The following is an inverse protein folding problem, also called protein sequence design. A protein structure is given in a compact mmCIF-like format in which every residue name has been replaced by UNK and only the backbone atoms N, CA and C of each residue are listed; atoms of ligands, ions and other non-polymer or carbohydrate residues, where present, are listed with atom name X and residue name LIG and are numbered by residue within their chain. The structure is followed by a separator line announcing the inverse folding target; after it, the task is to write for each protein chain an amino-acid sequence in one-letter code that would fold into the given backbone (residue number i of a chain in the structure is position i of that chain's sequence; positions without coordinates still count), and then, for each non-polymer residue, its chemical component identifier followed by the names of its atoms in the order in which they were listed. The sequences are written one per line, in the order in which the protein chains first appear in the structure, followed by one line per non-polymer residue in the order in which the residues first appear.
data_IF_161685640695
#
_entry.id   IF_161685640695
#
_cell.length_a   1.000
_cell.length_b   1.000
_cell.length_c   1.000
_cell.angle_alpha   90.00
_cell.angle_beta   90.00
_cell.angle_gamma   90.00
#
_symmetry.space_group_name_H-M   'P 1'
#
loop_
_entity.id
_entity.type
_entity.pdbx_description
1 polymer ?
#
# COMPACT_ATOMS: atom_id res chain seq x y z
N UNK A 1 -13.72 -1.13 -0.48
CA UNK A 1 -14.15 -2.57 -1.16
C UNK A 1 -12.65 -3.72 -0.52
N UNK A 2 -13.23 -4.66 -0.12
CA UNK A 2 -12.19 -5.58 0.76
C UNK A 2 -12.04 -6.88 -0.10
N UNK A 3 -10.70 -7.15 -0.13
CA UNK A 3 -10.68 -8.43 -1.28
C UNK A 3 -10.91 -9.30 -0.45
N UNK A 4 -11.74 -10.14 -1.60
CA UNK A 4 -12.48 -11.81 -1.48
C UNK A 4 -11.56 -12.77 -0.76
N UNK A 5 -10.52 -12.69 -1.39
CA UNK A 5 -9.41 -13.58 -0.95
C UNK A 5 -7.97 -13.18 -0.45
N UNK A 6 -7.44 -13.59 0.14
CA UNK A 6 -6.54 -13.20 1.11
C UNK A 6 -5.18 -14.76 0.86
N UNK A 7 -4.17 -14.41 0.70
CA UNK A 7 -2.46 -15.24 0.44
C UNK A 7 -1.56 -14.90 1.61
N UNK A 8 -1.24 -15.58 2.28
CA UNK A 8 -0.32 -15.59 3.75
C UNK A 8 0.70 -17.00 3.37
N UNK A 9 2.33 -16.61 4.36
CA UNK A 9 2.72 -17.95 4.36
C UNK A 9 2.90 -19.12 5.16
N UNK A 10 1.53 -18.82 5.08
CA UNK A 10 1.34 -20.04 6.29
C UNK A 10 1.86 -19.78 8.25
N UNK A 11 2.28 -18.49 8.01
CA UNK A 11 2.64 -18.61 9.71
C UNK A 11 0.98 -18.66 10.73
N UNK A 12 1.43 -19.21 12.02
CA UNK A 12 0.29 -19.43 13.00
C UNK A 12 -0.49 -18.43 13.20
N UNK A 13 0.00 -17.14 13.12
CA UNK A 13 -0.86 -15.94 13.61
C UNK A 13 -1.52 -16.09 12.60
N UNK A 14 -1.34 -15.86 11.59
CA UNK A 14 -2.42 -15.52 10.63
C UNK A 14 -4.38 -15.94 10.30
N UNK A 15 -4.27 -16.97 10.91
CA UNK A 15 -5.90 -17.17 11.26
C UNK A 15 -6.68 -16.56 12.48
N UNK A 16 -6.17 -16.46 13.21
CA UNK A 16 -6.43 -15.45 14.59
C UNK A 16 -6.94 -13.75 14.09
N UNK A 17 -5.59 -13.43 13.29
CA UNK A 17 -5.93 -11.98 13.27
C UNK A 17 -6.96 -11.75 11.68
N UNK A 18 -6.83 -12.49 10.88
CA UNK A 18 -8.14 -12.69 9.80
C UNK A 18 -9.25 -13.12 10.88
N UNK A 19 -9.34 -14.11 11.51
CA UNK A 19 -10.89 -13.54 11.97
C UNK A 19 -11.16 -12.71 12.73
N UNK A 20 -10.42 -11.76 13.70
CA UNK A 20 -10.54 -10.86 14.49
C UNK A 20 -10.54 -9.62 13.00
N UNK A 21 -10.03 -9.86 11.59
CA UNK A 21 -10.32 -8.58 11.17
C UNK A 21 -11.58 -8.38 10.45
N UNK A 22 -12.25 -9.88 10.30
CA UNK A 22 -13.64 -10.37 9.88
C UNK A 22 -14.17 -9.59 10.90
N UNK A 23 -14.34 -9.68 11.91
CA UNK A 23 -15.32 -9.49 13.05
C UNK A 23 -14.96 -7.78 13.69
N UNK A 24 -13.83 -7.41 12.87
CA UNK A 24 -13.98 -5.60 13.05
C UNK A 24 -14.38 -5.10 12.03
N UNK A 25 -15.08 -6.17 10.36
CA UNK A 25 -15.14 -5.39 9.51
C UNK A 25 -14.58 -4.96 8.74
N UNK A 26 -13.08 -4.88 8.79
CA UNK A 26 -12.16 -4.62 7.69
C UNK A 26 -11.63 -5.94 7.09
N UNK A 27 -12.19 -6.71 7.20
CA UNK A 27 -12.36 -7.89 5.55
C UNK A 27 -13.89 -8.13 5.13
N UNK A 28 -14.07 -8.88 4.33
CA UNK A 28 -14.74 -9.47 3.48
C UNK A 28 -15.68 -10.59 4.48
N UNK A 29 -16.94 -10.70 5.28
CA UNK A 29 -17.33 -11.46 5.98
C UNK A 29 -16.98 -12.72 5.75
N UNK A 30 -16.70 -13.54 4.60
CA UNK A 30 -16.38 -14.78 4.48
C UNK A 30 -15.04 -14.52 3.88
N UNK A 31 -13.62 -14.02 3.54
CA UNK A 31 -12.76 -14.24 2.62
C UNK A 31 -12.02 -15.83 2.85
N UNK A 32 -11.68 -15.94 1.66
CA UNK A 32 -10.86 -16.89 1.03
C UNK A 32 -9.47 -16.81 1.87
N UNK A 33 -9.15 -17.92 2.39
CA UNK A 33 -7.48 -18.07 3.00
C UNK A 33 -6.84 -18.49 2.30
N UNK A 34 -5.95 -18.34 1.58
CA UNK A 34 -5.04 -19.07 1.52
C UNK A 34 -3.47 -19.33 1.38
N UNK A 35 -2.96 -20.62 1.65
CA UNK A 35 -1.73 -20.35 2.27
C UNK A 35 -0.78 -20.70 1.04
N UNK A 36 0.47 -20.09 0.70
CA UNK A 36 1.48 -20.26 -0.41
C UNK A 36 2.54 -20.20 0.67
N UNK A 37 3.81 -21.20 0.30
CA UNK A 37 5.03 -20.86 0.68
C UNK A 37 5.46 -20.47 -0.27
N UNK A 38 5.64 -20.49 -1.34
CA UNK A 38 6.46 -19.64 -2.53
C UNK A 38 6.15 -17.62 -2.64
N UNK A 39 7.29 -17.28 -2.84
CA UNK A 39 7.45 -15.77 -2.40
C UNK A 39 6.21 -15.04 -2.88
N UNK A 40 5.83 -13.96 -2.61
CA UNK A 40 4.46 -13.38 -3.17
C UNK A 40 5.30 -12.26 -3.55
N UNK A 41 6.06 -12.45 -4.92
CA UNK A 41 7.09 -11.24 -5.51
C UNK A 41 6.68 -10.03 -5.82
N UNK A 42 5.44 -9.73 -5.76
CA UNK A 42 4.50 -8.58 -6.09
C UNK A 42 4.55 -7.71 -4.22
N UNK A 43 3.84 -8.26 -3.52
CA UNK A 43 4.41 -7.91 -1.98
C UNK A 43 5.94 -8.44 -1.72
N UNK A 44 6.62 -9.24 -2.03
CA UNK A 44 8.19 -8.75 -1.89
C UNK A 44 8.99 -8.02 -2.33
N UNK A 45 8.43 -7.67 -3.58
CA UNK A 45 8.90 -6.08 -4.32
C UNK A 45 8.39 -4.88 -3.60
N UNK A 46 7.33 -4.89 -3.38
CA UNK A 46 6.65 -3.57 -2.88
C UNK A 46 7.61 -3.43 -1.77
N UNK A 47 7.70 -4.60 -0.85
CA UNK A 47 8.47 -4.38 0.55
C UNK A 47 10.25 -3.89 -0.11
N UNK A 48 10.59 -4.57 -0.63
CA UNK A 48 11.39 -4.54 -1.30
C UNK A 48 11.81 -2.94 -0.97
N UNK A 49 11.28 -2.25 -1.98
CA UNK A 49 11.11 -1.28 -2.57
C UNK A 49 10.87 0.29 -1.55
N UNK A 50 9.91 -0.46 -0.50
CA UNK A 50 10.06 0.56 0.74
C UNK A 50 11.11 0.48 1.56
N UNK A 51 11.63 -0.81 2.23
CA UNK A 51 13.25 -0.86 2.95
C UNK A 51 14.38 0.01 2.08
N UNK A 52 14.42 -0.05 0.56
CA UNK A 52 15.57 0.19 -0.26
C UNK A 52 15.79 1.91 -0.13
N UNK A 53 14.69 2.60 -0.08
CA UNK A 53 15.16 3.85 0.48
C UNK A 53 14.98 3.99 1.63
N UNK A 54 14.93 3.76 2.88
CA UNK A 54 14.58 4.30 4.22
C UNK A 54 16.48 3.96 4.87
N UNK A 55 17.36 3.65 4.24
CA UNK A 55 19.02 3.85 4.76
C UNK A 55 19.07 5.26 4.58
N UNK A 56 18.62 5.85 3.29
CA UNK A 56 18.84 6.97 2.94
C UNK A 56 18.79 8.58 3.87
N UNK A 57 17.53 8.24 4.52
CA UNK A 57 16.92 8.92 5.37
C UNK A 57 17.80 8.86 6.56
N UNK A 58 18.56 7.93 7.20
CA UNK A 58 18.77 7.61 8.84
C UNK A 58 17.65 7.15 9.42
N UNK A 59 18.30 6.78 10.87
CA UNK A 59 17.44 6.01 11.85
C UNK A 59 16.13 7.28 11.80
N UNK A 60 14.80 6.51 12.64
CA UNK A 60 13.95 7.15 13.20
C UNK A 60 13.72 7.69 14.61
N UNK A 61 13.83 8.55 15.01
CA UNK A 61 13.80 9.31 16.00
C UNK A 61 12.71 8.84 17.32
N UNK A 62 11.19 8.69 16.76
CA UNK A 62 10.55 7.45 17.44
C UNK A 62 9.38 7.00 16.51
N UNK A 63 8.62 6.09 17.02
CA UNK A 63 7.61 5.36 16.40
C UNK A 63 6.55 6.32 15.44
N UNK A 64 6.04 6.98 16.72
CA UNK A 64 5.32 8.05 15.32
C UNK A 64 6.12 8.63 14.23
N UNK A 65 7.17 9.28 14.09
CA UNK A 65 7.84 9.52 12.91
C UNK A 65 8.45 8.39 12.48
N UNK A 66 8.65 7.17 12.65
CA UNK A 66 8.57 5.87 11.66
C UNK A 66 7.32 5.38 11.23
N UNK A 67 6.14 5.97 11.76
CA UNK A 67 4.91 5.59 10.97
C UNK A 67 4.70 6.56 9.84
N UNK A 68 4.95 7.37 10.47
CA UNK A 68 4.61 8.83 9.33
C UNK A 68 5.47 8.62 8.30
N UNK A 69 6.87 8.46 8.34
CA UNK A 69 7.64 8.04 7.01
C UNK A 69 7.56 7.16 6.46
N UNK A 70 6.90 5.91 7.05
CA UNK A 70 6.90 4.68 6.31
C UNK A 70 5.16 4.41 5.07
N UNK A 71 4.55 5.39 6.03
CA UNK A 71 3.00 5.91 5.23
C UNK A 71 3.48 6.74 4.16
N UNK A 72 4.46 8.07 4.05
CA UNK A 72 5.32 8.45 3.06
C UNK A 72 5.43 7.77 2.24
N UNK A 73 6.43 6.61 2.32
CA UNK A 73 6.91 6.02 1.35
C UNK A 73 6.02 4.86 0.70
N UNK A 74 5.62 4.65 1.24
CA UNK A 74 4.23 3.65 0.52
C UNK A 74 3.19 4.40 -0.18
N UNK A 75 2.80 5.75 0.50
CA UNK A 75 1.70 6.56 -0.88
C UNK A 75 2.36 6.99 -1.57
N UNK A 76 3.92 7.57 -1.88
CA UNK A 76 4.70 7.45 -2.87
C UNK A 76 5.32 6.40 -3.86
N UNK A 77 5.52 5.47 -3.61
CA UNK A 77 5.61 3.92 -3.92
C UNK A 77 4.36 3.44 -4.91
N UNK A 78 3.03 3.92 -3.87
CA UNK A 78 1.52 3.65 -4.70
C UNK A 78 1.37 4.71 -6.14
N UNK A 79 1.62 5.97 -5.30
CA UNK A 79 1.35 6.65 -6.94
C UNK A 79 2.02 6.07 -8.17
N UNK A 80 3.59 6.48 -7.41
CA UNK A 80 4.00 5.76 -8.78
C UNK A 80 4.14 4.36 -9.09
N UNK A 81 3.51 3.50 -8.86
CA UNK A 81 2.53 2.20 -8.95
C UNK A 81 1.50 2.50 -9.83
N UNK A 82 0.62 3.48 -9.64
CA UNK A 82 -0.69 3.74 -10.30
C UNK A 82 -0.48 4.34 -11.53
N UNK A 83 0.56 5.41 -11.18
CA UNK A 83 0.99 6.37 -12.33
C UNK A 83 1.76 5.25 -13.40
N UNK A 84 2.20 4.26 -13.33
CA UNK A 84 2.73 3.02 -13.82
C UNK A 84 1.45 2.47 -15.05
N UNK A 85 0.51 2.49 -14.87
CA UNK A 85 -0.95 1.81 -15.25
C UNK A 85 -0.87 2.36 -16.41
N UNK A 86 0.09 2.10 -17.51
CA UNK A 86 -0.24 2.29 -19.03
C UNK A 86 -1.44 2.07 -19.71
N UNK A 87 -3.06 2.14 -18.47
CA UNK A 87 -3.97 2.00 -19.40
C UNK A 87 -5.14 3.13 -19.97
N UNK A 88 -5.10 4.32 -19.32
CA UNK A 88 -6.21 4.84 -19.27
C UNK A 88 -5.47 6.20 -18.79
N UNK A 89 -4.83 7.10 -18.28
CA UNK A 89 -4.39 8.16 -17.65
C UNK A 89 -3.91 9.11 -18.14
N UNK A 90 -4.09 10.27 -18.57
CA UNK A 90 -3.26 11.46 -19.08
C UNK A 90 -2.49 12.21 -17.92
N UNK A 91 -2.04 12.86 -18.43
CA UNK A 91 -0.98 13.72 -17.69
C UNK A 91 -1.36 14.63 -16.69
N UNK A 92 -2.66 15.17 -16.78
CA UNK A 92 -3.82 15.59 -16.74
C UNK A 92 -4.49 14.97 -14.97
N UNK A 93 -4.56 14.17 -15.63
CA UNK A 93 -5.63 12.81 -14.29
C UNK A 93 -4.81 12.51 -13.56
N UNK A 94 -3.27 12.79 -13.75
CA UNK A 94 -2.62 12.05 -12.87
C UNK A 94 -2.09 13.64 -11.82
N UNK A 95 -2.56 14.83 -12.36
CA UNK A 95 -1.44 16.16 -12.02
C UNK A 95 -3.28 16.16 -10.94
N UNK A 96 -4.38 16.41 -11.46
CA UNK A 96 -5.40 16.44 -10.79
C UNK A 96 -5.55 15.66 -9.41
N UNK A 97 -5.46 14.23 -9.76
CA UNK A 97 -4.73 13.37 -8.63
C UNK A 97 -4.42 13.68 -7.20
N UNK A 98 -3.15 14.47 -7.62
CA UNK A 98 -2.16 14.84 -6.45
C UNK A 98 -2.94 15.93 -6.24
N UNK A 99 -3.24 16.84 -6.82
CA UNK A 99 -3.63 17.94 -6.85
C UNK A 99 -5.32 18.20 -5.49
N UNK A 100 -5.97 16.73 -6.10
CA UNK A 100 -7.01 16.56 -5.09
C UNK A 100 -6.20 15.63 -3.69
N UNK A 101 -5.01 14.60 -3.47
CA UNK A 101 -4.58 14.36 -2.59
C UNK A 101 -3.72 15.57 -1.16
N UNK A 102 -3.00 16.40 -2.27
CA UNK A 102 -2.32 17.05 -1.17
C UNK A 102 -3.31 18.35 -1.06
N UNK A 103 -4.37 18.74 -1.53
CA UNK A 103 -5.15 19.86 -1.79
C UNK A 103 -4.69 21.28 -2.09
N UNK A 104 -3.80 20.77 -3.29
CA UNK A 104 -3.40 21.83 -3.97
C UNK A 104 -4.32 22.34 -5.07
N UNK A 105 -4.44 23.79 -5.43
CA UNK A 105 -5.20 24.27 -6.31
C UNK A 105 -4.25 24.08 -7.57
N UNK A 106 -4.96 23.80 -8.79
CA UNK A 106 -4.64 23.44 -10.22
C UNK A 106 -4.66 24.81 -10.99
N UNK A 107 -3.28 24.91 -11.01
CA UNK A 107 -3.59 26.27 -11.83
C UNK A 107 -3.78 26.78 -13.45
N UNK A 108 -3.46 25.06 -13.87
CA UNK A 108 -3.16 25.26 -15.31
C UNK A 108 -4.27 24.21 -15.96
N UNK A 109 -5.07 25.03 -15.42
CA UNK A 109 -6.85 24.45 -16.88
C UNK A 109 -7.03 25.61 -18.12
N UNK A 110 -6.35 25.23 -19.23
CA UNK A 110 -6.27 25.34 -20.38
C UNK A 110 -7.89 25.25 -21.17
#
# INVERSE_FOLDING_TARGET
MSPGKIGTDGANTFPSVIKTSVNSGLLHPDPVHYVTKHLQQGIESDHFRVEKNMPKIGSFQSFNTARRTIAGFEAMLWLRKCFGFSGCWTVNDQNDLLARLFGLKTINRV
#
